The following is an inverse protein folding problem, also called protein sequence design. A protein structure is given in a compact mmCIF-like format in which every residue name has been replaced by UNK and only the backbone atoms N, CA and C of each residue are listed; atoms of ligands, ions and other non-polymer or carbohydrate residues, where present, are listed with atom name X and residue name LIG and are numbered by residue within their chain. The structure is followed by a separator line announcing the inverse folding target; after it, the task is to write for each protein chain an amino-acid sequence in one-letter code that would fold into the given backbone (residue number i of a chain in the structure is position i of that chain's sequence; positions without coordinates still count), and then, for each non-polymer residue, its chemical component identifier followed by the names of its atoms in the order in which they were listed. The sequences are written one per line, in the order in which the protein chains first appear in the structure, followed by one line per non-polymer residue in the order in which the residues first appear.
data_IF_270131828492
#
_entry.id   IF_270131828492
#
_cell.length_a   1.000
_cell.length_b   1.000
_cell.length_c   1.000
_cell.angle_alpha   90.00
_cell.angle_beta   90.00
_cell.angle_gamma   90.00
#
_symmetry.space_group_name_H-M   'P 1'
#
loop_
_entity.id
_entity.type
_entity.pdbx_description
1 polymer ?
#
# COMPACT_ATOMS: atom_id res chain seq x y z
N UNK A 1 -23.98 -3.20 11.86
CA UNK A 1 -23.01 -3.87 10.44
C UNK A 1 -21.88 -2.65 10.64
N UNK A 2 -20.87 -3.36 10.09
CA UNK A 2 -19.55 -2.59 9.93
C UNK A 2 -18.94 -2.81 8.31
N UNK A 3 -19.65 -2.25 7.75
CA UNK A 3 -19.48 -2.02 6.25
C UNK A 3 -18.18 -1.87 6.32
N UNK A 4 -17.41 -2.59 5.80
CA UNK A 4 -16.03 -3.25 5.35
C UNK A 4 -15.59 -2.07 4.07
N UNK A 5 -15.42 -1.04 4.25
CA UNK A 5 -14.84 -0.19 3.32
C UNK A 5 -13.29 -0.38 3.17
N UNK A 6 -13.03 -1.20 1.77
CA UNK A 6 -11.64 -1.62 2.10
C UNK A 6 -11.32 -0.41 1.53
N UNK A 7 -10.74 0.58 2.19
CA UNK A 7 -9.87 1.80 1.94
C UNK A 7 -9.15 1.70 0.61
N UNK A 8 -8.83 2.69 -0.21
CA UNK A 8 -7.87 2.30 -1.54
C UNK A 8 -6.55 2.24 -0.79
N UNK A 9 -5.82 1.14 -0.84
CA UNK A 9 -4.06 1.86 -0.22
C UNK A 9 -3.94 2.45 -1.10
N UNK A 10 -2.96 3.22 -0.55
CA UNK A 10 -1.94 3.94 -1.55
C UNK A 10 -0.33 3.54 -1.59
N UNK A 11 -0.11 2.41 -1.93
CA UNK A 11 1.06 1.50 -1.74
C UNK A 11 2.60 2.70 -1.81
N UNK A 12 2.65 4.04 -2.38
CA UNK A 12 3.61 4.32 -2.59
C UNK A 12 3.58 5.38 -1.47
N UNK A 13 2.32 5.84 -0.82
CA UNK A 13 2.06 6.65 0.28
C UNK A 13 2.69 5.66 1.71
N UNK A 14 2.20 4.17 1.37
CA UNK A 14 2.37 3.09 2.44
C UNK A 14 4.04 3.19 2.61
N UNK A 15 4.93 2.97 1.84
CA UNK A 15 6.24 3.00 1.77
C UNK A 15 7.14 4.47 1.95
N UNK A 16 5.79 5.51 1.86
CA UNK A 16 6.48 6.84 1.79
C UNK A 16 7.64 7.10 1.03
N UNK A 17 7.35 6.38 -0.47
CA UNK A 17 7.82 6.91 -1.68
C UNK A 17 7.30 7.82 -2.65
N UNK A 18 8.22 8.31 -3.71
CA UNK A 18 6.95 9.14 -5.23
C UNK A 18 6.81 7.58 -6.21
N UNK A 19 5.73 8.06 -6.72
CA UNK A 19 5.00 7.49 -7.47
C UNK A 19 7.03 7.01 -9.01
N UNK A 20 7.52 8.05 -8.71
CA UNK A 20 8.48 8.18 -9.75
C UNK A 20 10.18 7.26 -9.24
N UNK A 21 9.37 6.44 -7.68
CA UNK A 21 10.61 5.69 -7.35
C UNK A 21 11.10 4.69 -7.79
N UNK A 22 12.64 4.82 -7.94
CA UNK A 22 13.20 3.49 -8.43
C UNK A 22 12.55 1.95 -7.75
N UNK A 23 13.32 0.94 -8.56
CA UNK A 23 13.23 -0.02 -7.54
C UNK A 23 13.95 -0.25 -5.91
N UNK A 24 15.06 0.60 -6.47
CA UNK A 24 16.29 1.09 -5.61
C UNK A 24 15.60 1.85 -4.38
N UNK A 25 15.30 2.49 -4.49
CA UNK A 25 14.30 3.29 -3.56
C UNK A 25 13.62 2.56 -2.91
N UNK A 26 12.84 1.83 -3.91
CA UNK A 26 11.58 1.18 -2.54
C UNK A 26 12.12 0.26 -2.09
N UNK A 27 12.66 -0.64 -2.69
CA UNK A 27 13.46 -1.72 -1.71
C UNK A 27 14.36 -0.59 -0.44
N UNK A 28 14.97 0.15 -0.62
CA UNK A 28 15.69 0.57 0.54
C UNK A 28 14.40 1.25 1.40
N UNK A 29 13.53 1.75 1.14
CA UNK A 29 12.53 2.39 2.17
C UNK A 29 11.67 1.12 2.88
N UNK A 30 11.71 0.16 1.83
CA UNK A 30 11.10 -1.24 2.43
C UNK A 30 11.61 -1.79 4.00
N UNK A 31 13.51 -1.95 3.30
CA UNK A 31 14.01 -2.37 4.55
C UNK A 31 13.96 -1.30 5.67
N UNK A 32 13.99 0.25 5.56
CA UNK A 32 14.21 0.79 6.68
C UNK A 32 12.67 0.61 8.08
N UNK A 33 11.45 0.42 6.90
CA UNK A 33 9.99 0.48 7.51
C UNK A 33 10.14 -1.38 8.26
N UNK A 34 10.49 -2.11 7.60
CA UNK A 34 10.29 -3.22 8.16
C UNK A 34 10.95 -3.70 9.31
N UNK A 35 12.54 -2.70 9.35
CA UNK A 35 13.21 -2.83 10.21
C UNK A 35 12.44 -2.29 11.90
N UNK A 36 11.86 -1.08 11.47
CA UNK A 36 10.95 0.11 12.06
C UNK A 36 9.57 -0.59 12.66
N UNK A 37 9.21 -1.46 12.16
CA UNK A 37 7.87 -1.81 12.37
C UNK A 37 8.06 -3.74 12.31
N UNK A 38 9.34 -4.01 12.68
CA UNK A 38 9.76 -5.59 12.62
C UNK A 38 8.63 -6.03 13.97
N UNK A 39 7.84 -7.17 14.52
CA UNK A 39 7.55 -8.09 15.01
C UNK A 39 8.25 -8.49 15.96
N UNK A 40 9.48 -8.56 16.01
CA UNK A 40 10.19 -9.06 17.16
C UNK A 40 10.34 -8.34 17.76
N UNK A 41 11.00 -6.57 17.28
CA UNK A 41 11.36 -5.77 18.33
C UNK A 41 9.83 -4.38 19.00
N UNK A 42 8.77 -4.88 18.00
CA UNK A 42 7.27 -4.17 18.41
C UNK A 42 6.14 -5.62 19.10
N UNK A 43 6.82 -6.67 19.83
CA UNK A 43 5.69 -7.96 20.33
C UNK A 43 4.53 -7.11 21.26
N UNK A 44 4.59 -6.02 21.24
CA UNK A 44 3.34 -5.45 22.23
C UNK A 44 2.54 -4.15 22.00
N UNK A 45 2.88 -3.93 20.23
CA UNK A 45 2.17 -2.73 19.22
C UNK A 45 1.25 -3.58 18.69
N UNK A 46 0.14 -3.67 18.94
CA UNK A 46 -1.22 -3.66 18.51
C UNK A 46 -1.12 -3.43 16.76
N UNK A 47 -0.76 -2.33 16.28
CA UNK A 47 -0.77 -1.65 15.24
C UNK A 47 0.84 -2.00 14.12
N UNK A 48 1.46 -2.45 14.86
CA UNK A 48 2.79 -2.68 14.10
C UNK A 48 2.40 -4.19 13.43
N UNK A 49 2.15 -5.01 13.38
CA UNK A 49 1.25 -6.12 12.27
C UNK A 49 0.74 -5.93 11.47
N UNK A 50 -0.51 -5.26 11.34
CA UNK A 50 -0.92 -4.57 10.19
C UNK A 50 -0.11 -3.73 9.46
N UNK A 51 0.67 -2.65 10.37
CA UNK A 51 1.84 -2.11 9.61
C UNK A 51 2.87 -2.33 8.19
N UNK A 52 3.16 -3.71 8.95
CA UNK A 52 4.07 -4.36 8.46
C UNK A 52 3.73 -5.40 7.15
N UNK A 53 2.34 -5.82 7.60
CA UNK A 53 1.33 -6.57 6.31
C UNK A 53 1.51 -5.54 5.58
N UNK A 54 0.92 -4.20 6.26
CA UNK A 54 0.73 -3.16 4.31
C UNK A 54 2.07 -2.80 3.75
N UNK A 55 2.95 -2.53 4.50
CA UNK A 55 4.36 -2.43 4.09
C UNK A 55 4.81 -3.43 3.11
N UNK A 56 4.78 -4.92 3.69
CA UNK A 56 5.03 -5.94 2.90
C UNK A 56 4.16 -6.08 1.60
N UNK A 57 2.99 -5.95 1.64
CA UNK A 57 2.42 -6.27 0.32
C UNK A 57 2.55 -4.90 -0.43
N UNK A 58 2.70 -3.79 0.16
CA UNK A 58 3.03 -2.67 -1.03
C UNK A 58 4.62 -2.80 -1.80
N UNK A 59 5.40 -3.65 -1.47
CA UNK A 59 6.81 -3.90 -1.56
C UNK A 59 6.62 -4.24 -2.57
N UNK A 60 5.84 -5.91 -2.58
CA UNK A 60 5.24 -6.67 -3.33
C UNK A 60 4.82 -6.81 -4.55
N UNK A 61 4.08 -5.84 -4.70
CA UNK A 61 3.11 -5.03 -5.60
C UNK A 61 4.37 -3.84 -6.55
N UNK A 62 4.84 -3.20 -5.50
CA UNK A 62 5.62 -2.03 -6.46
C UNK A 62 6.86 -2.85 -6.60
N UNK A 63 7.34 -3.92 -6.92
CA UNK A 63 8.83 -3.90 -6.81
C UNK A 63 9.03 -5.04 -8.27
N UNK A 64 7.50 -5.73 -8.29
CA UNK A 64 7.28 -6.27 -9.44
C UNK A 64 7.04 -5.21 -10.66
N UNK A 65 7.51 -5.29 -12.30
CA UNK A 65 6.96 -4.24 -12.75
C UNK A 65 5.45 -4.27 -13.47
N UNK A 66 4.95 -5.59 -13.41
CA UNK A 66 4.03 -6.35 -13.86
C UNK A 66 2.55 -5.60 -13.27
N UNK A 67 2.98 -6.10 -11.62
CA UNK A 67 2.05 -5.73 -10.87
C UNK A 67 2.27 -4.09 -10.70
N UNK A 68 3.05 -3.34 -10.70
CA UNK A 68 3.36 -2.15 -10.33
C UNK A 68 2.30 -1.46 -11.27
N UNK A 69 2.97 -1.48 -12.40
CA UNK A 69 1.53 -1.18 -13.72
C UNK A 69 0.67 -1.77 -13.64
N UNK A 70 0.08 -2.77 -13.26
CA UNK A 70 -1.83 -2.74 -12.98
C UNK A 70 -2.71 -2.28 -11.68
N UNK A 71 -1.23 -1.54 -10.79
CA UNK A 71 -1.94 -1.25 -9.65
C UNK A 71 -1.83 0.49 -10.51
N UNK A 72 -0.96 0.72 -10.84
CA UNK A 72 -0.53 2.27 -11.15
C UNK A 72 -2.08 2.93 -12.16
N UNK A 73 -2.84 1.53 -12.58
CA UNK A 73 -3.90 1.86 -13.70
C UNK A 73 -4.92 1.59 -12.74
N UNK A 74 -5.07 0.75 -11.58
CA UNK A 74 -6.15 0.81 -11.07
C UNK A 74 -6.43 2.27 -10.05
N UNK A 75 -4.55 2.26 -9.65
CA UNK A 75 -5.03 3.83 -8.59
C UNK A 75 -5.18 5.16 -9.46
N UNK A 76 -4.89 4.86 -11.07
CA UNK A 76 -5.38 6.04 -11.84
C UNK A 76 -6.62 6.53 -11.95
N UNK A 77 -7.42 4.90 -12.14
CA UNK A 77 -8.96 5.04 -12.21
C UNK A 77 -9.39 5.34 -11.22
N UNK A 78 -8.93 5.01 -9.49
CA UNK A 78 -9.73 5.65 -8.36
C UNK A 78 -9.48 7.04 -8.45
N UNK A 79 -8.38 7.55 -8.96
CA UNK A 79 -8.13 8.97 -8.55
C UNK A 79 -9.11 9.91 -9.49
N UNK A 80 -9.08 8.91 -10.68
CA UNK A 80 -10.19 10.02 -11.93
C UNK A 80 -11.71 9.47 -11.20
N UNK A 81 -11.97 9.07 -10.33
CA UNK A 81 -13.25 8.92 -9.89
C UNK A 81 -14.52 8.15 -10.62
N UNK A 82 -13.47 7.16 -11.29
CA UNK A 82 -14.14 5.84 -12.05
C UNK A 82 -14.18 4.77 -11.69
N UNK A 83 -13.83 4.81 -10.35
CA UNK A 83 -14.40 3.18 -9.96
C UNK A 83 -15.50 3.60 -9.14
N UNK A 84 -16.89 3.60 -9.67
CA UNK A 84 -17.81 4.18 -9.25
C UNK A 84 -18.09 2.86 -8.02
N UNK A 85 -17.77 3.55 -6.62
CA UNK A 85 -18.50 2.94 -5.47
C UNK A 85 -19.74 3.98 -4.90
N UNK A 86 -20.29 4.83 -5.66
CA UNK A 86 -21.66 5.45 -6.13
C UNK A 86 -22.05 5.51 -7.24
N UNK A 87 -23.62 4.48 -7.05
CA UNK A 87 -24.68 3.95 -7.60
C UNK A 87 -25.45 3.19 -6.66
N UNK A 88 -25.93 4.06 -5.70
CA UNK A 88 -27.06 3.72 -4.60
C UNK A 88 -27.94 5.00 -4.47
N UNK A 89 -28.22 5.90 -5.33
CA UNK A 89 -29.06 6.46 -5.51
C UNK A 89 -29.87 7.22 -7.34
N UNK A 90 -30.32 5.54 -7.59
CA UNK A 90 -31.78 6.27 -8.43
C UNK A 90 -33.15 5.32 -7.97
#
# INVERSE_FOLDING_TARGET
MKTRFREFKDYYKILGVSENSTDTDIKKSYRKLALKHHPDHNKNAPNSEEKFKQITESYGVLIDPLKRKQYDRFRADHLAGRTNEYSQFR
#
